data_IF_414864689569
#
_entry.id   IF_414864689569
#
_cell.length_a   1.000
_cell.length_b   1.000
_cell.length_c   1.000
_cell.angle_alpha   90.00
_cell.angle_beta   90.00
_cell.angle_gamma   90.00
#
_symmetry.space_group_name_H-M   'P 1'
#
loop_
_entity.id
_entity.type
_entity.pdbx_description
1 polymer ?
#
# COMPACT_ATOMS: atom_id res chain seq x y z
N UNK A 1 26.23 23.00 -30.08
CA UNK A 1 26.15 21.47 -29.05
C UNK A 1 25.11 21.65 -27.92
N UNK A 2 23.99 21.16 -28.52
CA UNK A 2 22.67 20.67 -27.45
C UNK A 2 23.59 19.13 -26.62
N UNK A 3 23.58 20.05 -25.31
CA UNK A 3 24.08 19.14 -23.62
C UNK A 3 22.71 18.30 -23.81
N UNK A 4 23.25 17.05 -24.36
CA UNK A 4 21.58 16.10 -23.86
C UNK A 4 21.74 15.59 -22.51
N UNK A 5 21.35 16.73 -21.57
CA UNK A 5 21.54 16.29 -19.96
C UNK A 5 20.97 14.81 -20.03
N UNK A 6 21.49 13.77 -20.02
CA UNK A 6 20.79 12.45 -19.11
C UNK A 6 19.53 12.70 -18.40
N UNK A 7 18.51 12.27 -18.37
CA UNK A 7 17.26 12.66 -17.07
C UNK A 7 18.74 12.17 -15.79
N UNK A 8 18.58 13.02 -14.57
CA UNK A 8 18.85 12.28 -13.54
C UNK A 8 17.96 11.25 -12.56
N UNK A 9 16.82 11.52 -12.94
CA UNK A 9 15.76 10.64 -12.90
C UNK A 9 15.68 9.25 -12.89
N UNK A 10 16.37 8.79 -12.40
CA UNK A 10 16.79 7.23 -13.08
C UNK A 10 15.76 6.26 -11.72
N UNK A 11 14.39 6.07 -12.54
CA UNK A 11 13.35 4.89 -11.85
C UNK A 11 13.63 3.96 -11.83
N UNK A 12 14.51 3.76 -12.74
CA UNK A 12 15.16 2.07 -13.24
C UNK A 12 15.94 1.93 -11.66
N UNK A 13 16.53 2.21 -11.08
CA UNK A 13 17.32 1.66 -10.02
C UNK A 13 15.97 1.36 -9.17
N UNK A 14 14.67 1.53 -8.63
CA UNK A 14 14.24 1.17 -7.64
C UNK A 14 13.17 -0.12 -8.29
N UNK A 15 13.52 -0.22 -10.32
CA UNK A 15 13.09 -1.72 -10.54
C UNK A 15 14.44 -2.88 -10.04
N UNK A 16 15.68 -2.35 -10.47
CA UNK A 16 16.55 -2.93 -9.70
C UNK A 16 16.69 -3.44 -8.16
N UNK A 17 16.27 -2.87 -7.47
CA UNK A 17 16.37 -3.13 -5.80
C UNK A 17 15.32 -4.27 -5.81
N UNK A 18 14.10 -4.25 -6.33
CA UNK A 18 13.17 -5.41 -6.20
C UNK A 18 13.68 -7.05 -7.17
N UNK A 19 14.32 -6.29 -8.37
CA UNK A 19 14.53 -7.62 -9.12
C UNK A 19 15.74 -8.55 -8.16
N UNK A 20 16.68 -7.69 -7.52
CA UNK A 20 17.87 -8.52 -6.60
C UNK A 20 17.04 -9.13 -5.55
N UNK A 21 16.05 -9.29 -5.23
CA UNK A 21 15.26 -9.83 -4.29
C UNK A 21 14.83 -11.33 -4.76
N UNK A 22 14.50 -11.42 -6.19
CA UNK A 22 13.90 -12.48 -6.87
C UNK A 22 12.54 -12.66 -6.89
N UNK A 23 11.55 -11.03 -6.96
CA UNK A 23 10.33 -11.72 -5.99
C UNK A 23 9.66 -11.23 -7.72
N UNK A 24 8.44 -12.15 -7.59
CA UNK A 24 7.35 -11.69 -8.84
C UNK A 24 6.85 -10.63 -8.91
N UNK A 25 6.85 -9.27 -9.01
CA UNK A 25 6.12 -8.54 -9.13
C UNK A 25 5.05 -8.33 -9.69
N UNK A 26 3.63 -9.14 -8.74
CA UNK A 26 2.48 -9.32 -9.52
C UNK A 26 1.74 -7.66 -8.99
N UNK A 27 0.68 -7.80 -9.71
CA UNK A 27 -0.43 -6.79 -10.43
C UNK A 27 -1.81 -7.68 -9.85
N UNK A 28 -2.63 -6.39 -8.91
CA UNK A 28 -4.24 -7.28 -9.14
C UNK A 28 -4.98 -6.28 -10.16
N UNK A 29 -3.83 -5.82 -11.30
CA UNK A 29 -4.92 -5.20 -12.86
C UNK A 29 -5.49 -6.86 -13.35
N UNK A 30 -6.77 -6.78 -13.64
CA UNK A 30 -7.67 -7.67 -14.18
C UNK A 30 -7.05 -7.66 -15.59
N UNK A 31 -6.26 -6.75 -16.23
CA UNK A 31 -5.73 -6.75 -17.92
C UNK A 31 -3.83 -7.10 -17.81
N UNK A 32 -3.37 -7.16 -16.46
CA UNK A 32 -2.13 -7.90 -16.38
C UNK A 32 -1.64 -8.28 -15.49
N UNK A 33 -0.19 -8.91 -15.87
CA UNK A 33 0.08 -9.73 -14.53
C UNK A 33 0.78 -9.62 -13.79
N UNK A 34 1.87 -8.59 -14.11
CA UNK A 34 2.92 -7.44 -13.59
C UNK A 34 2.84 -6.25 -13.34
N UNK A 35 2.81 -5.95 -12.09
CA UNK A 35 3.02 -4.65 -12.11
C UNK A 35 3.80 -3.50 -12.94
N UNK A 36 3.21 -2.36 -12.27
CA UNK A 36 3.75 -0.86 -13.68
C UNK A 36 5.14 -0.91 -12.95
N UNK A 37 6.15 -1.00 -13.98
CA UNK A 37 7.51 -0.78 -13.98
C UNK A 37 7.79 0.37 -13.01
N UNK A 38 9.06 0.79 -12.26
CA UNK A 38 8.99 2.41 -11.70
C UNK A 38 9.41 3.10 -12.80
N UNK A 39 10.08 2.74 -13.55
CA UNK A 39 10.49 3.42 -15.02
C UNK A 39 9.00 3.79 -15.62
N UNK A 40 8.10 2.78 -15.99
CA UNK A 40 6.80 3.65 -16.34
C UNK A 40 6.17 4.62 -15.48
N UNK A 41 6.26 4.33 -14.42
CA UNK A 41 5.55 5.41 -13.03
C UNK A 41 6.42 6.68 -13.19
N UNK A 42 7.65 6.76 -13.33
CA UNK A 42 9.30 7.81 -13.57
C UNK A 42 8.34 8.66 -14.77
N UNK A 43 8.10 7.60 -15.90
CA UNK A 43 7.61 8.68 -17.03
C UNK A 43 6.47 9.73 -17.04
N UNK A 44 5.38 8.89 -16.08
CA UNK A 44 4.02 9.40 -15.67
C UNK A 44 4.43 10.87 -14.57
N UNK A 45 5.38 10.22 -13.86
CA UNK A 45 5.71 11.29 -12.70
C UNK A 45 6.15 12.60 -13.66
N UNK A 46 7.11 12.85 -14.80
CA UNK A 46 7.65 13.30 -15.42
C UNK A 46 6.85 14.20 -16.38
N UNK A 47 5.77 13.59 -16.86
CA UNK A 47 4.58 13.75 -17.91
C UNK A 47 3.84 14.88 -16.88
N UNK A 48 3.46 14.99 -15.66
CA UNK A 48 2.90 15.68 -14.70
C UNK A 48 3.83 17.10 -14.33
N UNK A 49 5.22 16.92 -13.84
CA UNK A 49 6.06 18.39 -13.47
C UNK A 49 7.61 18.27 -14.10
N UNK A 50 7.92 19.08 -14.39
CA UNK A 50 9.08 19.32 -14.99
C UNK A 50 10.37 19.73 -13.79
N UNK A 51 9.77 19.69 -12.70
CA UNK A 51 10.72 20.13 -11.42
C UNK A 51 11.53 19.07 -10.68
N UNK A 52 12.86 19.02 -11.22
CA UNK A 52 13.62 18.24 -10.80
C UNK A 52 14.05 17.81 -9.59
N UNK A 53 13.96 18.88 -8.51
CA UNK A 53 13.92 18.82 -7.12
C UNK A 53 13.19 17.84 -6.30
N UNK A 54 11.36 18.22 -7.04
CA UNK A 54 10.09 17.15 -6.44
C UNK A 54 10.61 15.78 -6.52
N UNK A 55 11.03 16.11 -8.57
CA UNK A 55 10.87 14.25 -9.36
C UNK A 55 11.96 13.95 -8.08
N UNK A 56 13.36 14.27 -7.93
CA UNK A 56 14.50 13.37 -7.20
C UNK A 56 14.25 13.81 -5.90
N UNK A 57 13.07 14.06 -5.01
CA UNK A 57 12.65 13.73 -3.78
C UNK A 57 11.71 12.32 -3.19
N UNK A 58 10.89 12.74 -4.47
CA UNK A 58 9.62 11.65 -4.80
C UNK A 58 10.30 10.34 -5.13
N UNK A 59 11.47 10.14 -5.89
CA UNK A 59 12.21 9.10 -6.09
C UNK A 59 13.18 8.81 -4.87
N UNK A 60 13.53 9.51 -4.27
CA UNK A 60 14.06 9.30 -3.26
C UNK A 60 13.25 8.55 -2.05
N UNK A 61 11.94 9.35 -1.90
CA UNK A 61 11.16 8.26 -0.93
C UNK A 61 10.31 7.50 -1.47
N UNK A 62 10.10 7.05 -2.91
CA UNK A 62 9.74 5.83 -3.14
C UNK A 62 11.02 4.59 -2.68
N UNK A 63 11.96 4.76 -2.96
CA UNK A 63 13.14 3.83 -2.40
C UNK A 63 13.31 3.36 -1.45
N UNK A 64 13.06 4.35 -0.50
CA UNK A 64 13.13 4.19 0.99
C UNK A 64 11.36 2.88 1.44
N UNK A 65 10.62 3.30 0.86
CA UNK A 65 9.10 2.79 0.76
C UNK A 65 9.20 1.26 0.46
N UNK A 66 10.18 1.24 -0.73
CA UNK A 66 10.23 -0.23 -1.27
C UNK A 66 11.15 -0.51 -0.32
N UNK A 67 12.35 -0.31 -0.22
CA UNK A 67 13.21 -1.09 0.74
C UNK A 67 12.38 -1.46 1.86
N UNK A 68 11.67 -0.32 2.68
CA UNK A 68 11.22 -0.80 3.79
C UNK A 68 9.89 -2.39 3.87
N UNK A 69 9.13 -2.22 2.12
CA UNK A 69 8.06 -2.69 1.90
C UNK A 69 8.58 -4.21 1.90
N UNK A 70 10.38 -4.34 1.09
CA UNK A 70 10.88 -5.45 0.85
C UNK A 70 11.22 -6.11 2.29
N UNK A 71 11.84 -5.52 3.12
CA UNK A 71 12.63 -5.98 4.88
C UNK A 71 11.27 -6.12 6.06
N UNK A 72 9.96 -5.58 5.38
CA UNK A 72 9.12 -5.94 6.41
C UNK A 72 7.76 -6.61 5.98
N UNK A 73 7.28 -6.78 4.72
CA UNK A 73 6.78 -7.64 3.95
C UNK A 73 7.58 -8.41 3.22
N UNK A 74 8.36 -9.33 3.05
CA UNK A 74 9.38 -10.35 2.41
C UNK A 74 8.01 -11.00 1.88
N UNK A 75 7.16 -11.38 2.03
CA UNK A 75 6.27 -12.47 1.23
C UNK A 75 4.67 -12.12 0.38
N UNK A 76 5.14 -10.04 0.39
CA UNK A 76 4.13 -9.93 0.01
C UNK A 76 3.50 -9.76 -1.83
N UNK A 77 2.56 -9.99 -2.01
CA UNK A 77 2.34 -10.77 -3.22
C UNK A 77 2.33 -9.56 -3.84
N UNK A 78 1.37 -8.32 -4.18
CA UNK A 78 1.47 -7.46 -5.05
C UNK A 78 1.52 -6.46 -5.00
N UNK A 79 2.66 -5.59 -5.96
CA UNK A 79 3.57 -4.35 -6.21
C UNK A 79 2.45 -3.41 -6.99
N UNK A 80 1.28 -3.03 -6.83
CA UNK A 80 0.58 -2.13 -7.50
C UNK A 80 0.77 -0.50 -6.86
N UNK A 81 1.91 -0.34 -7.39
CA UNK A 81 1.79 1.37 -6.85
C UNK A 81 1.59 2.63 -7.50
N UNK A 82 1.09 2.34 -8.76
CA UNK A 82 0.53 3.35 -9.66
C UNK A 82 0.00 4.68 -9.25
N UNK A 83 -1.36 4.28 -8.03
CA UNK A 83 -2.01 5.08 -6.97
C UNK A 83 -1.31 5.52 -5.95
N UNK A 84 0.08 4.92 -5.48
CA UNK A 84 0.30 5.63 -4.49
C UNK A 84 1.08 6.50 -4.75
N UNK A 85 1.85 6.22 -6.04
CA UNK A 85 3.08 7.40 -6.66
C UNK A 85 2.61 8.59 -6.88
N UNK A 86 1.06 8.78 -7.61
CA UNK A 86 0.39 9.38 -8.17
C UNK A 86 -0.06 10.20 -6.84
N UNK A 87 -0.67 9.32 -5.79
CA UNK A 87 -1.43 10.21 -4.78
C UNK A 87 -0.04 11.04 -4.13
N UNK A 88 1.23 10.90 -3.95
CA UNK A 88 1.88 11.24 -3.00
C UNK A 88 2.62 12.59 -4.31
N UNK A 89 2.28 12.28 -5.59
CA UNK A 89 2.79 13.60 -6.66
C UNK A 89 1.86 14.73 -6.81
N UNK A 90 0.43 14.31 -6.80
CA UNK A 90 -0.79 14.87 -6.44
C UNK A 90 -0.90 15.99 -5.30
N UNK A 91 -0.85 15.19 -4.30
CA UNK A 91 -0.78 16.22 -3.12
C UNK A 91 0.44 16.94 -2.83
N UNK A 92 1.65 16.68 -3.28
CA UNK A 92 2.60 17.60 -3.07
C UNK A 92 2.51 18.66 -4.09
N UNK A 93 1.56 18.63 -5.10
CA UNK A 93 1.84 19.40 -6.32
C UNK A 93 0.99 20.48 -5.51
N UNK A 94 -0.14 20.33 -4.74
CA UNK A 94 -1.34 20.89 -4.17
C UNK A 94 -0.85 21.73 -2.90
N UNK A 95 0.77 21.25 -2.25
CA UNK A 95 0.81 21.55 -0.78
C UNK A 95 1.72 23.07 -0.99
N UNK A 96 1.60 23.33 0.41
CA UNK A 96 2.60 24.94 0.68
C UNK A 96 4.01 24.83 -0.05
N UNK A 97 5.26 23.58 1.22
CA UNK A 97 5.97 23.00 0.53
C UNK A 97 6.05 22.02 0.06
N UNK A 98 6.04 21.60 -1.08
CA UNK A 98 6.27 19.92 -1.97
C UNK A 98 7.11 19.06 -1.08
N UNK A 99 8.44 19.63 -1.10
CA UNK A 99 9.47 18.77 -0.93
C UNK A 99 9.10 18.66 0.73
N UNK A 100 9.07 19.33 1.85
CA UNK A 100 8.30 18.72 2.87
C UNK A 100 7.21 17.92 3.26
N UNK A 101 6.50 18.07 2.38
CA UNK A 101 5.57 17.47 2.22
C UNK A 101 5.59 15.71 1.93
N UNK A 102 6.63 15.61 0.67
CA UNK A 102 7.20 14.51 0.38
C UNK A 102 7.78 13.54 1.26
N UNK A 103 8.79 14.55 1.92
CA UNK A 103 9.66 14.02 3.01
C UNK A 103 8.72 13.46 4.39
N UNK A 104 7.62 14.14 4.57
CA UNK A 104 6.28 13.54 5.71
C UNK A 104 6.09 12.62 5.26
N UNK A 105 5.52 12.93 4.29
CA UNK A 105 4.47 11.39 3.41
C UNK A 105 5.42 10.07 3.36
N UNK A 106 6.54 10.29 2.84
CA UNK A 106 7.49 9.23 3.07
C UNK A 106 7.82 8.46 4.26
N UNK A 107 7.98 9.83 5.22
CA UNK A 107 8.67 8.79 6.48
C UNK A 107 7.65 8.51 7.04
N UNK A 108 6.10 9.09 7.11
CA UNK A 108 4.74 8.06 7.71
C UNK A 108 4.64 6.81 7.03
N UNK A 109 4.88 6.62 5.90
CA UNK A 109 4.72 5.57 5.26
C UNK A 109 5.51 4.78 5.93
N UNK A 110 6.94 4.67 5.71
CA UNK A 110 8.20 3.97 6.16
C UNK A 110 7.52 3.51 7.96
N UNK A 111 7.11 4.11 8.86
CA UNK A 111 7.28 4.04 10.06
C UNK A 111 5.83 3.37 10.24
N UNK A 112 5.39 3.22 9.05
CA UNK A 112 3.78 2.66 9.00
C UNK A 112 4.21 1.04 8.96
N UNK A 113 5.16 0.84 7.74
CA UNK A 113 5.36 -0.35 7.28
C UNK A 113 6.64 -1.00 8.00
N UNK A 114 7.44 -0.16 9.08
CA UNK A 114 8.35 -0.75 10.06
C UNK A 114 7.69 -1.31 10.96
N UNK A 115 6.81 -1.21 11.52
CA UNK A 115 5.37 -0.82 12.67
C UNK A 115 4.61 -1.84 12.09
N UNK A 116 4.10 -2.39 11.61
CA UNK A 116 3.01 -3.26 11.10
C UNK A 116 3.59 -5.02 10.65
N UNK A 117 5.27 -4.51 10.18
CA UNK A 117 5.86 -5.78 9.54
C UNK A 117 6.35 -6.80 10.07
N UNK A 118 6.88 -7.50 9.66
CA UNK A 118 7.75 -8.52 10.41
C UNK A 118 8.77 -8.79 11.39
N UNK A 119 9.06 -7.12 11.20
CA UNK A 119 10.29 -6.98 12.27
C UNK A 119 9.40 -6.70 13.60
N UNK A 120 8.42 -6.33 14.11
CA UNK A 120 7.53 -6.04 15.30
C UNK A 120 7.30 -7.18 15.80
N UNK A 121 6.38 -7.09 17.03
CA UNK A 121 5.13 -8.19 17.10
C UNK A 121 3.93 -7.57 16.30
N UNK A 122 3.42 -6.59 15.56
CA UNK A 122 2.28 -6.80 14.97
C UNK A 122 2.35 -7.81 13.84
N UNK A 123 3.47 -8.11 12.71
CA UNK A 123 3.70 -9.16 12.08
C UNK A 123 2.63 -9.59 11.05
N UNK A 124 1.75 -8.66 10.39
CA UNK A 124 1.34 -8.53 9.45
C UNK A 124 2.12 -8.91 8.31
N UNK A 125 1.28 -10.32 7.65
CA UNK A 125 2.26 -11.13 6.35
C UNK A 125 2.19 -9.71 5.44
N UNK A 126 1.09 -9.35 4.86
CA UNK A 126 1.21 -8.19 3.50
C UNK A 126 0.67 -7.03 3.69
N UNK A 127 1.16 -5.99 3.18
CA UNK A 127 0.91 -4.38 2.84
C UNK A 127 -0.46 -4.95 2.35
N UNK A 128 -0.93 -5.48 1.42
CA UNK A 128 -2.31 -5.62 0.93
C UNK A 128 -3.57 -4.46 1.08
N UNK A 129 -3.79 -4.84 2.72
CA UNK A 129 -5.02 -4.05 2.89
C UNK A 129 -4.81 -2.74 3.40
N UNK A 130 -3.26 -1.83 3.82
CA UNK A 130 -3.01 -0.73 3.37
C UNK A 130 -2.86 0.08 1.97
N UNK A 131 -2.35 -0.74 1.05
CA UNK A 131 -1.90 0.03 -0.61
C UNK A 131 -3.40 -0.26 -1.31
N UNK A 132 -4.56 -1.45 -0.90
CA UNK A 132 -5.48 -1.40 -1.68
C UNK A 132 -6.94 -0.56 -0.49
N UNK A 133 -6.50 -0.16 0.22
CA UNK A 133 -7.32 1.02 0.63
C UNK A 133 -8.10 0.74 1.73
N UNK A 134 -8.37 -1.02 1.79
CA UNK A 134 -9.25 -1.68 3.16
C UNK A 134 -9.26 -0.48 4.42
N UNK A 135 -8.05 -0.14 5.08
CA UNK A 135 -8.16 0.40 5.83
C UNK A 135 -8.32 1.70 6.08
N UNK A 136 -8.50 2.24 4.80
CA UNK A 136 -8.66 3.96 4.42
C UNK A 136 -10.49 4.14 4.27
N UNK A 137 -11.26 3.07 3.59
CA UNK A 137 -12.68 2.80 3.27
C UNK A 137 -13.22 2.80 4.77
N UNK A 138 -12.75 1.88 5.42
CA UNK A 138 -13.27 1.46 6.77
C UNK A 138 -12.94 2.65 7.85
N UNK A 139 -11.89 3.40 7.56
CA UNK A 139 -11.91 4.67 8.32
C UNK A 139 -12.62 6.04 7.99
N UNK A 140 -13.00 5.99 6.60
CA UNK A 140 -13.67 7.12 6.52
C UNK A 140 -14.95 6.57 7.04
N UNK A 141 -15.51 5.24 6.31
CA UNK A 141 -16.93 4.58 6.72
C UNK A 141 -18.02 4.95 8.49
N UNK A 142 -16.65 4.83 9.18
CA UNK A 142 -17.00 5.31 10.92
C UNK A 142 -17.31 6.87 10.99
N UNK A 143 -16.96 8.03 10.36
CA UNK A 143 -17.34 9.37 10.92
C UNK A 143 -17.07 9.87 8.78
N UNK A 144 -18.36 9.42 8.02
CA UNK A 144 -18.36 10.07 6.34
C UNK A 144 -18.67 11.52 6.57
N UNK A 145 -19.33 11.99 7.17
CA UNK A 145 -19.49 13.24 7.48
C UNK A 145 -18.07 14.90 7.53
N UNK A 146 -17.11 14.02 8.41
CA UNK A 146 -15.64 14.42 8.38
C UNK A 146 -14.62 14.06 7.33
N UNK A 147 -14.42 12.83 7.37
CA UNK A 147 -13.58 11.91 5.88
C UNK A 147 -14.24 11.71 4.68
N UNK A 148 -14.73 12.08 4.25
CA UNK A 148 -15.49 11.73 3.05
C UNK A 148 -14.76 12.21 1.95
N UNK A 149 -14.29 13.74 1.95
CA UNK A 149 -13.34 14.17 1.54
C UNK A 149 -11.82 13.96 1.13
N UNK A 150 -11.40 13.09 2.57
CA UNK A 150 -10.10 12.28 2.57
C UNK A 150 -9.63 11.20 1.57
N UNK A 151 -8.60 12.01 0.64
CA UNK A 151 -8.18 11.14 -0.26
C UNK A 151 -6.88 9.85 0.76
N UNK A 152 -6.95 8.75 0.02
CA UNK A 152 -6.23 7.87 0.13
C UNK A 152 -4.65 8.18 0.63
N UNK A 153 -4.20 7.70 1.39
CA UNK A 153 -3.05 8.20 2.16
C UNK A 153 -2.69 9.38 2.45
N UNK A 154 -3.74 10.26 2.77
CA UNK A 154 -3.63 11.83 2.81
C UNK A 154 -2.70 11.47 4.28
N UNK A 155 -2.20 12.94 4.67
CA UNK A 155 -1.21 12.84 6.30
C UNK A 155 -1.93 12.63 6.96
N UNK A 156 -3.41 13.38 6.98
CA UNK A 156 -4.22 12.68 8.25
C UNK A 156 -4.52 11.32 8.70
N UNK A 157 -5.01 10.62 7.17
CA UNK A 157 -4.97 9.16 7.66
C UNK A 157 -3.91 9.01 7.91
N UNK A 158 -2.59 8.86 7.17
CA UNK A 158 -1.66 8.12 7.90
C UNK A 158 -0.91 8.35 9.23
N UNK A 159 -1.38 9.57 9.99
CA UNK A 159 -1.67 10.05 11.14
C UNK A 159 -1.96 9.13 11.87
N UNK A 160 -3.19 8.65 11.78
CA UNK A 160 -4.64 7.87 12.26
C UNK A 160 -3.82 6.43 11.98
N UNK A 161 -3.62 5.60 11.31
CA UNK A 161 -2.87 4.68 10.90
C UNK A 161 -1.58 4.71 12.00
N UNK A 162 -0.93 5.17 12.06
CA UNK A 162 0.57 4.96 12.79
C UNK A 162 -0.02 4.94 13.92
N UNK A 163 -1.02 5.81 14.97
CA UNK A 163 -1.66 5.89 16.42
C UNK A 163 -2.85 4.86 16.43
N UNK A 164 -3.03 4.14 15.26
CA UNK A 164 -3.81 2.74 15.67
C UNK A 164 -2.94 1.47 15.75
N UNK A 165 -1.94 1.44 14.70
CA UNK A 165 -1.15 0.58 15.22
C UNK A 165 -0.06 0.57 16.40
N UNK A 166 -0.04 1.37 17.00
CA UNK A 166 0.60 1.33 18.51
C UNK A 166 -0.31 1.08 19.43
N UNK A 167 -1.48 1.16 19.19
CA UNK A 167 -2.56 0.78 20.29
C UNK A 167 -2.72 -1.11 19.90
N UNK A 168 -2.15 -1.08 18.38
CA UNK A 168 -3.25 -2.39 18.17
C UNK A 168 -1.90 -3.56 18.74
N UNK A 169 -0.16 -3.02 18.91
CA UNK A 169 0.89 -2.79 19.34
C UNK A 169 1.15 -3.25 20.91
N UNK A 170 0.07 -2.48 21.95
CA UNK A 170 0.33 -2.15 23.05
C UNK A 170 -0.69 -3.30 23.47
N UNK A 171 -2.08 -3.85 22.84
CA UNK A 171 -3.07 -4.78 22.83
C UNK A 171 -2.28 -6.07 22.45
N UNK A 172 -1.35 -6.46 21.87
CA UNK A 172 -0.74 -7.35 21.54
C UNK A 172 0.41 -7.29 22.78
N UNK A 173 1.22 -6.64 22.91
CA UNK A 173 1.86 -6.69 24.90
C UNK A 173 1.32 -7.06 25.70
N UNK A 174 -0.60 -6.81 25.85
CA UNK A 174 -0.77 -6.79 26.79
C UNK A 174 -1.45 -8.09 26.82
N UNK A 175 -1.50 -9.06 25.66
CA UNK A 175 -2.53 -10.29 25.32
C UNK A 175 -4.15 -10.29 25.32
N UNK A 176 -4.25 -8.98 25.70
CA UNK A 176 -5.81 -8.34 25.27
C UNK A 176 -5.98 -8.50 24.23
N UNK A 177 -5.55 -8.91 23.03
CA UNK A 177 -5.50 -9.31 21.39
C UNK A 177 -6.17 -10.35 20.65
N UNK A 178 -6.98 -10.96 21.22
CA UNK A 178 -8.12 -12.31 21.03
C UNK A 178 -8.19 -12.36 19.68
N UNK A 179 -8.50 -11.23 18.62
CA UNK A 179 -8.03 -11.67 17.14
C UNK A 179 -7.02 -11.00 16.66
N UNK A 180 -6.22 -11.00 17.36
CA UNK A 180 -4.64 -10.80 16.58
C UNK A 180 -3.54 -11.82 17.20
N UNK A 181 -4.43 -13.48 17.17
CA UNK A 181 -3.22 -14.36 17.48
C UNK A 181 -2.06 -14.45 16.32
N UNK A 182 -0.98 -15.35 16.98
CA UNK A 182 0.01 -15.46 16.15
C UNK A 182 -0.81 -17.31 15.50
N UNK A 183 -0.18 -17.26 13.78
CA UNK A 183 -0.32 -18.53 13.61
C UNK A 183 0.53 -19.44 13.83
N UNK A 184 0.75 -20.59 13.07
CA UNK A 184 2.14 -21.26 13.10
C UNK A 184 2.91 -20.76 12.30
N UNK A 185 2.74 -20.30 11.14
CA UNK A 185 3.55 -19.47 10.30
C UNK A 185 3.96 -18.49 10.80
N UNK A 186 3.96 -18.01 12.41
CA UNK A 186 4.31 -16.76 12.74
C UNK A 186 3.91 -15.06 12.28
N UNK A 187 2.38 -15.62 11.63
CA UNK A 187 2.04 -14.17 11.17
C UNK A 187 0.82 -14.34 11.80
N UNK A 188 0.15 -12.91 12.19
CA UNK A 188 -1.12 -12.06 12.69
C UNK A 188 -1.89 -12.12 11.42
N UNK A 189 -3.31 -12.49 11.85
CA UNK A 189 -4.31 -12.36 11.02
C UNK A 189 -5.67 -11.65 11.83
N UNK A 190 -6.13 -10.86 11.07
CA UNK A 190 -7.13 -9.90 12.43
C UNK A 190 -8.49 -10.97 11.53
N UNK A 191 -8.41 -11.37 10.42
CA UNK A 191 -9.51 -11.85 9.71
C UNK A 191 -10.18 -13.18 10.11
N UNK A 192 -10.95 -13.71 9.96
CA UNK A 192 -11.54 -15.24 10.17
C UNK A 192 -11.73 -16.29 9.36
N UNK A 193 -10.63 -15.82 8.08
CA UNK A 193 -10.39 -16.60 7.10
C UNK A 193 -9.09 -16.77 6.87
N UNK A 194 -8.70 -17.50 6.25
CA UNK A 194 -6.83 -18.33 5.87
C UNK A 194 -6.55 -16.56 5.07
N UNK A 195 -5.66 -16.22 5.23
CA UNK A 195 -4.60 -15.76 4.37
C UNK A 195 -3.56 -16.11 4.18
N UNK A 196 -3.40 -17.56 3.52
CA UNK A 196 -2.38 -18.00 2.75
C UNK A 196 -1.90 -17.63 1.47
N UNK A 197 -0.65 -17.59 1.06
CA UNK A 197 -0.55 -17.16 -0.31
C UNK A 197 -1.76 -17.23 -1.25
N UNK A 198 -1.62 -18.30 -1.54
CA UNK A 198 -3.33 -18.45 -2.79
C UNK A 198 -4.11 -18.61 -2.56
N UNK A 199 -4.78 -18.33 -0.94
CA UNK A 199 -5.55 -18.09 -0.82
C UNK A 199 -6.62 -16.41 -0.88
N UNK A 200 -5.01 -15.37 -0.47
CA UNK A 200 -5.08 -13.78 -0.29
C UNK A 200 -5.05 -13.73 -1.83
N UNK A 201 -4.43 -14.17 -2.47
CA UNK A 201 -4.11 -14.16 -4.58
C UNK A 201 -5.81 -14.81 -4.79
N UNK A 202 -6.44 -15.65 -4.34
CA UNK A 202 -7.42 -15.90 -5.18
C UNK A 202 -8.90 -14.49 -4.88
N UNK A 203 -8.48 -14.42 -3.27
CA UNK A 203 -9.34 -13.33 -2.89
C UNK A 203 -9.45 -11.60 -3.44
N UNK A 204 -8.37 -11.48 -3.56
CA UNK A 204 -8.07 -10.26 -4.27
C UNK A 204 -8.23 -10.09 -5.70
N UNK A 205 -7.63 -11.13 -6.68
CA UNK A 205 -7.96 -11.56 -7.51
C UNK A 205 -9.50 -11.02 -7.93
N UNK A 206 -10.07 -12.18 -6.92
CA UNK A 206 -11.53 -11.99 -7.25
C UNK A 206 -12.13 -10.45 -7.29
N UNK A 207 -12.08 -9.53 -6.11
CA UNK A 207 -11.96 -8.41 -5.78
C UNK A 207 -11.81 -7.71 -6.99
N UNK A 208 -10.67 -7.47 -7.25
CA UNK A 208 -10.48 -7.11 -8.26
C UNK A 208 -11.42 -7.17 -9.70
N UNK A 209 -11.25 -8.59 -9.95
CA UNK A 209 -12.50 -8.51 -11.23
C UNK A 209 -13.40 -8.00 -11.39
N UNK A 210 -14.00 -7.97 -10.10
CA UNK A 210 -15.49 -7.36 -9.74
C UNK A 210 -15.70 -5.95 -9.08
N UNK A 211 -14.48 -5.01 -9.46
CA UNK A 211 -14.45 -3.98 -8.96
C UNK A 211 -14.87 -3.35 -7.89
N UNK A 212 -14.30 -4.38 -6.81
CA UNK A 212 -14.66 -4.66 -4.94
C UNK A 212 -13.12 -4.25 -4.60
N UNK A 213 -12.37 -3.45 -4.96
CA UNK A 213 -11.11 -3.25 -4.33
C UNK A 213 -11.60 -1.39 -4.24
N UNK A 214 -11.20 -1.05 -2.94
CA UNK A 214 -11.67 0.64 -2.11
C UNK A 214 -10.37 1.15 -3.44
N UNK A 215 -8.97 0.82 -3.49
CA UNK A 215 -8.55 1.79 -4.31
C UNK A 215 -7.21 0.72 -5.27
N UNK A 216 -7.92 0.79 -6.55
CA UNK A 216 -7.28 0.09 -7.28
C UNK A 216 -5.87 0.68 -7.43
N UNK A 217 -5.22 0.39 -6.60
CA UNK A 217 -4.20 0.55 -6.89
C UNK A 217 -2.61 0.75 -8.06
N UNK A 218 -3.05 -0.30 -8.99
CA UNK A 218 -2.52 -0.65 -10.50
C UNK A 218 -3.13 1.05 -11.06
N UNK A 219 -3.57 1.56 -10.83
CA UNK A 219 -4.71 2.70 -11.54
C UNK A 219 -4.10 4.03 -11.30
N UNK A 220 -2.73 4.92 -11.80
CA UNK A 220 -2.63 6.27 -11.94
C UNK A 220 -3.41 7.01 -11.38
N UNK A 221 -5.02 7.25 -12.16
CA UNK A 221 -6.10 7.56 -12.32
C UNK A 221 -6.81 7.13 -11.31
N UNK A 222 -7.33 6.76 -10.64
CA UNK A 222 -7.84 5.27 -10.11
C UNK A 222 -8.84 6.41 -9.38
N UNK A 223 -10.11 5.90 -8.93
CA UNK A 223 -11.41 6.98 -8.66
C UNK A 223 -11.44 6.15 -6.99
N UNK A 224 -10.97 6.14 -5.67
CA UNK A 224 -11.41 5.68 -4.82
C UNK A 224 -12.81 5.59 -4.42
N UNK A 225 -13.12 4.33 -3.80
CA UNK A 225 -14.46 4.45 -3.32
C UNK A 225 -14.31 3.97 -1.68
N UNK A 226 -15.28 4.60 -1.18
CA UNK A 226 -15.16 4.27 0.29
C UNK A 226 -16.10 3.63 0.87
N UNK A 227 -17.56 4.33 0.31
CA UNK A 227 -19.17 4.00 0.66
C UNK A 227 -19.73 1.94 0.35
N UNK A 228 -18.65 1.39 0.07
CA UNK A 228 -19.32 -0.13 -0.02
C UNK A 228 -18.72 -1.16 1.49
N UNK A 229 -19.21 -2.14 1.63
CA UNK A 229 -19.14 -3.05 2.75
C UNK A 229 -17.88 -3.71 2.36
N UNK A 230 -16.92 -3.33 2.21
CA UNK A 230 -15.76 -4.20 1.84
C UNK A 230 -15.35 -5.21 3.02
N UNK A 231 -15.48 -4.93 4.14
CA UNK A 231 -15.41 -5.95 4.92
C UNK A 231 -16.48 -7.46 4.92
N UNK A 232 -17.57 -6.85 5.08
CA UNK A 232 -18.48 -8.07 4.73
C UNK A 232 -18.28 -8.60 3.78
N UNK A 233 -18.09 -7.98 2.52
CA UNK A 233 -18.04 -8.32 1.07
C UNK A 233 -16.70 -9.31 1.44
N UNK A 234 -15.56 -9.44 2.02
CA UNK A 234 -14.65 -10.44 2.30
C UNK A 234 -14.66 -11.58 3.23
N UNK A 235 -15.96 -11.55 3.64
CA UNK A 235 -16.19 -12.64 4.67
C UNK A 235 -17.45 -13.14 3.89
N UNK A 236 -18.23 -12.90 3.50
CA UNK A 236 -18.86 -13.34 2.18
C UNK A 236 -17.87 -14.12 1.34
N UNK A 237 -16.91 -13.70 0.56
CA UNK A 237 -16.37 -14.19 -0.72
C UNK A 237 -15.28 -15.07 -0.16
N UNK A 238 -15.11 -15.20 1.27
CA UNK A 238 -14.15 -15.97 1.90
C UNK A 238 -15.19 -17.74 2.02
N UNK A 239 -16.31 -17.58 2.32
CA UNK A 239 -17.15 -18.62 2.23
C UNK A 239 -17.19 -19.20 0.75
N UNK A 240 -17.76 -17.99 0.21
CA UNK A 240 -18.46 -18.76 -1.38
C UNK A 240 -17.11 -18.77 -2.65
N UNK A 241 -15.43 -18.43 -2.18
CA UNK A 241 -14.39 -19.22 -2.74
C UNK A 241 -13.78 -20.22 -1.76
N UNK A 242 -14.70 -20.70 -0.95
CA UNK A 242 -14.05 -21.92 0.40
C UNK A 242 -12.72 -21.56 0.14
N UNK A 243 -12.26 -20.75 1.15
CA UNK A 243 -11.25 -19.87 1.58
C UNK A 243 -11.45 -20.65 3.24
N UNK A 244 -10.62 -21.39 3.51
CA UNK A 244 -10.67 -21.51 4.88
C UNK A 244 -10.62 -21.00 6.20
N UNK A 245 -11.04 -21.73 7.17
CA UNK A 245 -11.33 -20.50 8.16
C UNK A 245 -9.84 -20.11 8.85
N UNK A 246 -9.40 -19.06 9.35
CA UNK A 246 -7.74 -18.79 10.05
C UNK A 246 -7.64 -20.05 10.85
N UNK A 247 -6.09 -20.75 10.73
CA UNK A 247 -6.18 -21.75 11.63
C UNK A 247 -5.44 -20.74 13.13
#
# INVERSE_FOLDING_TARGET
>A
MKQNLTPIHNFSILDEIIAEQSINQLSLNPKKTLATSFVELGSLVTAKTNDIQLITFLQNSLERVISACLDNFPENIFWDFDFLVSSMLRQALVADDAVEFLKCFGNKIVSLLELCGVKTKIRFRYVHDFMYGFEWARWVQKEPETRANEEPFSLNFLDYLLAKAEEILQLICQEKANHYKLCDKGYRNPYCFSREPEDEHRMLSYLAVNQLIPVTAWNWNAQPVWNKPFQQLREELSLKLNIPNKN
#
